data_IF_361621468037
#
_entry.id   IF_361621468037
#
_cell.length_a   1.000
_cell.length_b   1.000
_cell.length_c   1.000
_cell.angle_alpha   90.00
_cell.angle_beta   90.00
_cell.angle_gamma   90.00
#
_symmetry.space_group_name_H-M   'P 1'
#
loop_
_entity.id
_entity.type
_entity.pdbx_description
1 polymer ?
#
# COMPACT_ATOMS: atom_id res chain seq x y z
N UNK A 1 -54.14 -9.03 55.03
CA UNK A 1 -54.40 -9.23 53.64
C UNK A 1 -54.69 -7.14 53.27
N UNK A 2 -52.95 -7.10 52.96
CA UNK A 2 -52.24 -5.93 52.13
C UNK A 2 -51.61 -6.90 50.99
N UNK A 3 -52.05 -6.29 49.49
CA UNK A 3 -51.54 -6.55 48.56
C UNK A 3 -50.31 -5.53 48.11
N UNK A 4 -48.75 -5.34 48.11
CA UNK A 4 -48.20 -4.21 47.68
C UNK A 4 -47.31 -5.84 46.30
N UNK A 5 -47.27 -5.03 45.08
CA UNK A 5 -46.64 -5.56 44.28
C UNK A 5 -45.25 -5.23 44.12
N UNK A 6 -44.69 -6.74 42.89
CA UNK A 6 -43.40 -6.56 43.17
C UNK A 6 -42.91 -5.45 42.21
N UNK A 7 -41.48 -4.48 42.58
CA UNK A 7 -41.08 -3.78 42.04
C UNK A 7 -39.97 -4.30 41.38
N UNK A 8 -40.42 -3.93 39.86
CA UNK A 8 -40.06 -4.08 39.04
C UNK A 8 -39.25 -2.92 38.05
N UNK A 9 -38.00 -2.68 38.94
CA UNK A 9 -37.28 -1.46 38.66
C UNK A 9 -35.67 -1.32 38.39
N UNK A 10 -35.37 -2.00 38.19
CA UNK A 10 -33.50 -2.15 38.04
C UNK A 10 -33.16 -2.62 36.24
N UNK A 11 -34.07 -1.59 35.91
CA UNK A 11 -33.51 -1.39 34.58
C UNK A 11 -33.04 -0.01 34.37
N UNK A 12 -31.45 -0.06 33.95
CA UNK A 12 -30.77 0.92 33.59
C UNK A 12 -29.85 1.59 34.55
N UNK A 13 -28.86 1.26 34.17
CA UNK A 13 -27.37 2.01 34.27
C UNK A 13 -27.03 2.51 33.29
N UNK A 14 -26.85 4.24 33.43
CA UNK A 14 -26.89 5.50 32.73
C UNK A 14 -25.30 5.45 32.39
N UNK A 15 -24.55 5.33 33.07
CA UNK A 15 -22.51 5.32 33.75
C UNK A 15 -21.86 4.51 33.45
N UNK A 16 -21.90 3.31 33.32
CA UNK A 16 -20.86 2.76 33.22
C UNK A 16 -20.48 2.77 31.59
N UNK A 17 -21.84 2.54 30.47
CA UNK A 17 -21.71 2.33 29.36
C UNK A 17 -20.78 3.42 28.38
N UNK A 18 -21.09 4.84 29.01
CA UNK A 18 -20.32 6.21 28.75
C UNK A 18 -18.51 5.98 28.73
N UNK A 19 -17.94 5.69 30.10
CA UNK A 19 -16.70 5.00 30.34
C UNK A 19 -16.17 3.98 29.24
N UNK A 20 -17.27 2.74 28.91
CA UNK A 20 -16.34 1.85 28.29
C UNK A 20 -16.27 2.52 26.66
N UNK A 21 -17.59 3.11 26.29
CA UNK A 21 -17.41 3.22 25.50
C UNK A 21 -16.43 4.76 24.77
N UNK A 22 -16.22 5.44 26.12
CA UNK A 22 -14.86 6.34 25.82
C UNK A 22 -13.13 5.86 25.56
N UNK A 23 -13.25 4.85 26.56
CA UNK A 23 -12.05 3.69 26.54
C UNK A 23 -12.04 2.91 25.10
N UNK A 24 -13.24 2.39 24.23
CA UNK A 24 -13.10 2.16 23.49
C UNK A 24 -12.71 3.19 21.75
N UNK A 25 -13.50 4.49 22.19
CA UNK A 25 -12.86 5.55 21.71
C UNK A 25 -11.59 6.06 21.67
N UNK A 26 -11.21 5.59 22.72
CA UNK A 26 -9.36 6.35 22.86
C UNK A 26 -8.85 5.27 22.44
N UNK A 27 -9.22 3.83 22.57
CA UNK A 27 -8.27 2.98 21.94
C UNK A 27 -8.34 2.86 20.55
N UNK A 28 -9.74 3.23 19.61
CA UNK A 28 -9.44 2.86 18.73
C UNK A 28 -8.77 4.12 18.00
N UNK A 29 -9.13 5.71 18.17
CA UNK A 29 -7.96 6.57 17.86
C UNK A 29 -6.60 6.45 18.30
N UNK A 30 -6.30 5.91 19.42
CA UNK A 30 -4.37 4.94 19.27
C UNK A 30 -4.19 3.59 18.54
N UNK A 31 -5.18 2.84 18.13
CA UNK A 31 -4.76 2.32 16.91
C UNK A 31 -4.94 2.42 15.47
N UNK A 32 -5.53 3.51 15.28
CA UNK A 32 -5.54 3.79 13.80
C UNK A 32 -4.23 4.82 13.16
N UNK A 33 -3.48 3.94 12.54
CA UNK A 33 -2.86 4.09 11.56
C UNK A 33 -2.05 5.26 11.01
N UNK A 34 -0.43 4.77 11.50
CA UNK A 34 0.33 5.74 11.70
C UNK A 34 0.85 5.84 10.34
N UNK A 35 1.14 7.54 10.28
CA UNK A 35 0.99 7.91 9.22
C UNK A 35 2.00 8.08 8.01
N UNK A 36 3.15 7.24 8.61
CA UNK A 36 4.52 6.99 8.01
C UNK A 36 4.31 6.41 6.72
N UNK A 37 3.83 4.84 7.12
CA UNK A 37 3.35 4.11 5.72
C UNK A 37 2.26 4.57 4.77
N UNK A 38 1.50 5.42 5.47
CA UNK A 38 0.57 6.32 4.31
C UNK A 38 0.91 6.91 3.72
N UNK A 39 1.90 7.72 4.14
CA UNK A 39 2.79 8.83 3.02
C UNK A 39 3.50 8.35 2.17
N UNK A 40 4.20 7.13 2.44
CA UNK A 40 4.96 6.34 1.83
C UNK A 40 3.65 5.50 0.37
N UNK A 41 3.09 5.35 0.56
CA UNK A 41 2.07 4.38 -0.25
C UNK A 41 1.28 5.45 -0.91
N UNK A 42 0.79 6.71 -0.22
CA UNK A 42 0.74 7.74 -1.69
C UNK A 42 1.42 8.73 -2.49
N UNK A 43 2.92 8.33 -2.25
CA UNK A 43 4.20 8.96 -2.71
C UNK A 43 4.32 7.60 -4.40
N UNK A 44 4.27 6.57 -3.14
CA UNK A 44 5.03 5.00 -3.92
C UNK A 44 3.87 4.67 -5.20
N UNK A 45 2.58 4.43 -5.03
CA UNK A 45 1.93 4.19 -6.16
C UNK A 45 2.10 4.46 -6.72
N UNK A 46 1.72 6.23 -6.72
CA UNK A 46 1.61 7.15 -8.29
C UNK A 46 2.84 6.92 -8.62
N UNK A 47 4.39 6.95 -7.97
CA UNK A 47 5.58 6.30 -8.75
C UNK A 47 5.65 5.27 -9.32
N UNK A 48 4.84 3.96 -9.09
CA UNK A 48 4.72 3.22 -9.72
C UNK A 48 3.80 3.01 -11.07
N UNK A 49 2.80 3.71 -10.72
CA UNK A 49 1.74 3.90 -12.03
C UNK A 49 2.68 4.89 -12.99
N UNK A 50 3.17 6.11 -12.82
CA UNK A 50 3.89 6.52 -13.64
C UNK A 50 5.15 5.94 -14.01
N UNK A 51 5.74 5.01 -13.46
CA UNK A 51 6.42 4.68 -13.87
C UNK A 51 6.32 3.66 -15.01
N UNK A 52 5.48 3.30 -15.62
CA UNK A 52 4.45 2.21 -16.60
C UNK A 52 4.53 3.13 -17.61
N UNK A 53 4.02 4.27 -17.75
CA UNK A 53 4.07 4.98 -18.98
C UNK A 53 5.31 5.14 -19.17
N UNK A 54 6.32 6.59 -18.15
CA UNK A 54 7.77 6.75 -18.67
C UNK A 54 8.60 5.75 -19.30
N UNK A 55 8.37 3.83 -18.90
CA UNK A 55 9.36 3.47 -19.24
C UNK A 55 9.32 3.31 -21.11
N UNK A 56 8.31 3.72 -21.73
CA UNK A 56 7.84 3.33 -22.69
C UNK A 56 8.86 4.45 -23.40
N UNK A 57 8.93 5.64 -23.49
CA UNK A 57 9.63 7.04 -23.60
C UNK A 57 11.38 7.00 -23.15
N UNK A 58 11.29 6.83 -21.74
CA UNK A 58 12.56 6.45 -21.17
C UNK A 58 12.94 5.30 -20.01
N UNK A 59 13.57 3.91 -20.38
CA UNK A 59 13.72 3.16 -19.85
C UNK A 59 14.28 3.57 -18.79
N UNK A 60 15.36 3.96 -18.26
CA UNK A 60 16.05 4.30 -17.14
C UNK A 60 15.63 4.71 -16.15
N UNK A 61 14.46 6.09 -16.38
CA UNK A 61 13.80 6.87 -15.29
C UNK A 61 12.82 5.91 -15.12
N UNK A 62 11.94 4.81 -16.28
CA UNK A 62 10.82 4.19 -15.88
C UNK A 62 11.37 3.21 -14.55
N UNK A 63 12.61 2.63 -14.83
CA UNK A 63 12.89 1.41 -14.28
C UNK A 63 13.72 1.89 -13.01
N UNK A 64 13.92 3.15 -12.62
CA UNK A 64 14.75 4.10 -11.48
C UNK A 64 12.92 4.22 -10.70
N UNK A 65 11.83 5.06 -11.44
CA UNK A 65 10.50 5.27 -10.59
C UNK A 65 10.27 4.10 -10.09
N UNK A 66 9.95 2.95 -10.69
CA UNK A 66 9.64 1.42 -10.34
C UNK A 66 10.26 0.76 -8.97
N UNK A 67 11.70 1.05 -9.58
CA UNK A 67 13.09 0.77 -8.51
C UNK A 67 12.38 1.76 -6.99
N UNK A 68 12.15 2.57 -7.19
CA UNK A 68 12.86 3.59 -6.29
C UNK A 68 10.98 3.89 -5.37
N UNK A 69 10.03 3.38 -5.92
CA UNK A 69 8.46 3.32 -5.71
C UNK A 69 8.27 2.33 -5.24
N UNK A 70 9.14 1.20 -4.94
CA UNK A 70 9.12 0.10 -4.02
C UNK A 70 9.90 -0.13 -2.67
N UNK A 71 10.96 0.63 -3.01
CA UNK A 71 12.29 1.05 -1.88
C UNK A 71 11.36 1.86 -0.73
N UNK A 72 10.66 2.92 -1.33
CA UNK A 72 10.00 3.81 -0.64
C UNK A 72 8.68 3.50 0.34
N UNK A 73 7.86 1.94 -0.19
CA UNK A 73 6.78 1.41 0.13
C UNK A 73 7.77 0.69 1.52
N UNK A 74 8.62 -0.19 1.08
CA UNK A 74 9.22 -1.43 1.93
C UNK A 74 9.73 -0.34 2.90
N UNK A 75 9.82 0.55 2.84
CA UNK A 75 11.03 2.19 4.05
C UNK A 75 9.51 2.04 5.35
N UNK A 76 8.70 2.54 4.67
CA UNK A 76 7.12 2.73 5.53
C UNK A 76 6.64 1.55 6.06
N UNK A 77 6.55 0.10 5.25
CA UNK A 77 5.94 -0.69 6.62
C UNK A 77 7.53 -0.88 6.87
N UNK A 78 8.61 -1.64 6.40
CA UNK A 78 9.44 -1.75 7.77
C UNK A 78 10.09 -0.34 9.02
N UNK A 79 9.42 0.74 8.66
CA UNK A 79 9.36 1.32 10.14
C UNK A 79 8.28 1.05 10.91
N UNK A 80 7.25 0.68 10.03
CA UNK A 80 5.95 0.13 11.17
C UNK A 80 5.72 -1.19 11.46
N UNK A 81 6.84 -2.13 11.04
CA UNK A 81 7.44 -3.42 11.44
C UNK A 81 5.60 -4.60 10.79
N UNK A 82 5.12 -4.05 9.80
CA UNK A 82 3.72 -4.75 9.35
C UNK A 82 4.24 -5.10 8.07
N UNK A 83 4.07 -6.13 8.26
CA UNK A 83 4.42 -6.66 6.44
C UNK A 83 3.47 -6.31 5.18
N UNK A 84 4.43 -6.21 3.91
CA UNK A 84 4.23 -5.76 3.12
C UNK A 84 3.43 -6.33 2.17
N UNK A 85 1.99 -5.78 2.27
CA UNK A 85 1.05 -6.74 0.82
C UNK A 85 2.05 -7.67 0.02
N UNK A 86 2.90 -7.56 -0.98
CA UNK A 86 3.89 -8.07 -1.54
C UNK A 86 3.76 -9.63 -1.14
N UNK A 87 4.30 -9.41 -0.26
CA UNK A 87 4.34 -11.19 1.03
C UNK A 87 3.34 -11.61 0.71
N UNK A 88 2.13 -11.15 0.77
CA UNK A 88 0.45 -11.86 0.43
C UNK A 88 0.47 -12.25 -0.80
N UNK A 89 0.98 -11.49 -1.80
CA UNK A 89 0.73 -12.14 -3.36
C UNK A 89 2.00 -12.01 -4.00
N UNK A 90 2.60 -13.20 -4.33
CA UNK A 90 3.94 -13.18 -4.99
C UNK A 90 3.70 -12.68 -6.69
N UNK A 91 2.56 -12.62 -7.30
CA UNK A 91 2.72 -11.78 -8.18
C UNK A 91 2.81 -11.02 -8.82
N UNK A 92 2.86 -9.87 -7.78
CA UNK A 92 3.34 -8.58 -7.75
C UNK A 92 5.21 -8.60 -8.43
N UNK A 93 5.71 -9.48 -7.90
CA UNK A 93 7.09 -9.85 -8.28
C UNK A 93 7.39 -10.22 -9.86
N UNK A 94 6.08 -10.77 -10.45
CA UNK A 94 5.51 -11.27 -11.76
C UNK A 94 6.13 -10.36 -12.78
N UNK A 95 5.99 -8.68 -12.70
CA UNK A 95 6.16 -7.66 -13.56
C UNK A 95 7.45 -7.15 -13.87
N UNK A 96 8.29 -7.53 -12.56
CA UNK A 96 9.94 -7.48 -12.86
C UNK A 96 10.20 -8.30 -13.88
N UNK A 97 10.58 -9.66 -13.67
CA UNK A 97 11.26 -10.48 -14.32
C UNK A 97 10.12 -10.40 -16.24
N UNK A 98 8.78 -10.37 -16.58
CA UNK A 98 8.97 -9.74 -17.72
C UNK A 98 9.15 -8.63 -18.40
N UNK A 99 9.55 -7.34 -17.54
CA UNK A 99 9.79 -6.57 -18.04
C UNK A 99 11.32 -6.50 -18.65
N UNK A 100 12.33 -7.29 -17.53
CA UNK A 100 13.99 -7.88 -18.21
C UNK A 100 13.86 -8.75 -19.20
N UNK A 101 12.82 -9.63 -19.01
CA UNK A 101 12.83 -10.17 -20.60
C UNK A 101 13.07 -9.49 -21.79
N UNK A 102 11.63 -8.35 -21.92
CA UNK A 102 11.60 -7.85 -22.66
C UNK A 102 12.25 -7.02 -23.10
N UNK A 103 13.35 -5.94 -22.24
CA UNK A 103 14.36 -5.06 -22.42
C UNK A 103 15.51 -5.70 -22.91
N UNK A 104 15.69 -7.25 -22.07
CA UNK A 104 17.30 -7.96 -22.40
C UNK A 104 16.80 -8.07 -23.67
N UNK A 105 15.56 -8.66 -23.81
CA UNK A 105 15.38 -8.90 -25.53
C UNK A 105 15.90 -8.22 -26.82
N UNK A 106 15.24 -7.15 -26.17
CA UNK A 106 15.67 -5.69 -27.42
C UNK A 106 17.61 -5.03 -27.73
N UNK A 107 17.93 -5.62 -26.52
CA UNK A 107 19.42 -5.14 -26.44
C UNK A 107 19.78 -6.41 -26.54
N UNK A 108 19.25 -7.88 -26.81
CA UNK A 108 20.35 -8.92 -27.86
C UNK A 108 19.85 -8.70 -28.92
N UNK A 109 18.82 -8.58 -29.08
CA UNK A 109 18.31 -8.23 -30.96
C UNK A 109 18.43 -7.63 -31.64
N UNK A 110 19.23 -6.75 -31.06
CA UNK A 110 20.77 -5.21 -31.88
C UNK A 110 19.43 -4.80 -32.98
N UNK A 111 18.35 -3.96 -33.41
CA UNK A 111 17.71 -3.23 -34.53
C UNK A 111 18.34 -2.06 -34.57
N UNK A 112 19.56 -1.91 -34.78
CA UNK A 112 20.08 -1.09 -35.65
C UNK A 112 19.79 -1.04 -37.08
N UNK A 113 18.85 -0.78 -37.29
CA UNK A 113 18.24 -0.58 -38.76
C UNK A 113 19.61 0.22 -39.64
N UNK A 114 21.01 0.00 -39.76
CA UNK A 114 21.64 0.72 -40.69
C UNK A 114 21.08 0.80 -42.28
N UNK A 115 20.24 2.23 -42.18
CA UNK A 115 19.81 2.34 -44.12
C UNK A 115 19.99 4.18 -43.86
N UNK A 116 20.81 4.97 -43.84
CA UNK A 116 20.98 5.87 -44.35
C UNK A 116 22.56 6.05 -45.27
N UNK A 117 22.56 5.47 -46.13
CA UNK A 117 23.63 5.74 -47.67
C UNK A 117 23.22 5.12 -48.53
N UNK A 118 22.68 5.69 -49.30
CA UNK A 118 22.79 5.60 -50.70
C UNK A 118 23.72 6.59 -51.32
N UNK A 119 24.78 5.97 -52.01
CA UNK A 119 25.72 5.95 -52.78
C UNK A 119 25.02 7.52 -53.86
#
# INVERSE_FOLDING_TARGET
MHPDTPDQDSAQTPSEDSGAVQRWIDRYHADHKHPMNHATHIIGIPAIVASLVVVFFNWQWGLGLFIGGWILQFIGHGIEGNRPSFMKDPRFLLVGPLFILQHGFRKLTGTQRNEDDPS
#
